data_IF_094549720934
#
_entry.id   IF_094549720934
#
_cell.length_a   1.000
_cell.length_b   1.000
_cell.length_c   1.000
_cell.angle_alpha   90.00
_cell.angle_beta   90.00
_cell.angle_gamma   90.00
#
_symmetry.space_group_name_H-M   'P 1'
#
loop_
_entity.id
_entity.type
_entity.pdbx_description
1 polymer ?
#
# COMPACT_ATOMS: atom_id res chain seq x y z
N UNK A 1 1.75 -7.94 12.08
CA UNK A 1 1.15 -8.45 10.94
C UNK A 1 -0.58 -7.20 11.54
N UNK A 2 -0.87 -7.77 12.22
CA UNK A 2 -2.26 -6.69 12.91
C UNK A 2 -2.04 -5.00 12.78
N UNK A 3 -0.63 -4.84 13.29
CA UNK A 3 -0.06 -3.14 13.73
C UNK A 3 0.09 -2.56 12.13
N UNK A 4 0.08 -3.33 11.18
CA UNK A 4 0.54 -2.96 10.00
C UNK A 4 -0.79 -2.74 8.97
N UNK A 5 -1.97 -3.30 9.67
CA UNK A 5 -3.02 -3.31 8.94
C UNK A 5 -3.19 -4.80 7.85
N UNK A 6 -2.07 -5.94 8.51
CA UNK A 6 -2.29 -6.37 7.20
C UNK A 6 -2.98 -7.69 7.62
N UNK A 7 -4.25 -8.18 7.41
CA UNK A 7 -5.18 -8.86 8.25
C UNK A 7 -5.57 -9.74 7.58
N UNK A 8 -5.77 -9.69 6.15
CA UNK A 8 -5.67 -10.89 4.74
C UNK A 8 -4.70 -10.44 4.02
N UNK A 9 -4.73 -12.05 3.23
CA UNK A 9 -3.62 -12.31 1.61
C UNK A 9 -4.25 -11.03 0.84
N UNK A 10 -3.06 -10.70 0.33
CA UNK A 10 -3.31 -9.94 -0.48
C UNK A 10 -3.17 -8.36 -0.18
N UNK A 11 -3.68 -8.03 0.70
CA UNK A 11 -3.51 -6.73 1.60
C UNK A 11 -2.37 -5.96 1.19
N UNK A 12 -2.85 -4.86 1.00
CA UNK A 12 -1.24 -3.84 0.49
C UNK A 12 -1.55 -2.79 1.77
N UNK A 13 -0.47 -2.23 2.03
CA UNK A 13 -0.54 -0.77 2.85
C UNK A 13 0.42 -0.28 2.19
N UNK A 14 0.76 1.36 2.56
CA UNK A 14 1.38 2.30 2.64
C UNK A 14 2.30 2.04 3.72
N UNK A 15 3.22 2.06 3.96
CA UNK A 15 4.22 2.99 5.38
C UNK A 15 5.59 3.78 5.05
N UNK A 16 5.28 4.50 6.24
CA UNK A 16 6.61 6.18 6.00
C UNK A 16 7.30 4.93 6.45
N UNK A 17 8.65 5.13 6.01
CA UNK A 17 10.49 4.61 6.60
C UNK A 17 10.86 5.64 7.53
N UNK A 18 10.77 4.72 9.04
CA UNK A 18 11.58 5.28 10.37
C UNK A 18 11.65 3.75 10.64
N UNK A 19 12.78 4.73 11.74
CA UNK A 19 13.43 3.00 12.48
C UNK A 19 12.24 2.26 13.29
N UNK A 20 11.27 2.78 13.94
CA UNK A 20 10.37 1.54 14.42
C UNK A 20 9.95 0.82 13.43
N UNK A 21 9.24 1.85 12.51
CA UNK A 21 9.16 0.37 10.78
C UNK A 21 9.57 -0.50 10.13
N UNK A 22 11.27 0.22 10.46
CA UNK A 22 11.60 -0.57 9.32
C UNK A 22 11.85 -1.75 10.62
N UNK A 23 12.27 -1.57 12.23
CA UNK A 23 12.07 -2.80 12.65
C UNK A 23 10.64 -3.74 12.87
N UNK A 24 9.51 -2.96 12.69
CA UNK A 24 8.37 -3.72 12.81
C UNK A 24 8.09 -4.76 11.09
N UNK A 25 8.71 -4.34 10.10
CA UNK A 25 9.22 -4.96 8.63
C UNK A 25 10.01 -6.50 9.13
N UNK A 26 11.06 -6.14 9.67
CA UNK A 26 11.93 -7.38 9.63
C UNK A 26 11.41 -8.28 10.41
N UNK A 27 10.39 -7.99 11.68
CA UNK A 27 9.74 -9.34 12.58
C UNK A 27 9.13 -9.99 11.61
N UNK A 28 7.95 -9.07 10.88
CA UNK A 28 7.21 -9.67 9.75
C UNK A 28 7.54 -9.97 8.27
N UNK A 29 8.96 -9.93 8.25
CA UNK A 29 9.32 -10.16 6.77
C UNK A 29 9.50 -11.46 6.27
N UNK A 30 9.34 -12.45 6.63
CA UNK A 30 8.90 -13.80 6.04
C UNK A 30 7.27 -14.15 5.52
N UNK A 31 6.77 -12.94 5.79
CA UNK A 31 5.17 -12.90 5.38
C UNK A 31 5.05 -12.27 4.93
N UNK A 32 6.17 -10.94 4.33
CA UNK A 32 5.35 -9.88 3.53
C UNK A 32 6.59 -9.64 2.40
N UNK A 33 5.87 -8.79 1.28
CA UNK A 33 7.44 -8.34 0.57
C UNK A 33 6.73 -6.81 0.10
N UNK A 34 7.59 -6.18 -0.02
CA UNK A 34 8.04 -4.63 0.11
C UNK A 34 8.60 -3.99 -0.67
N UNK A 35 8.78 -2.84 -0.90
CA UNK A 35 9.56 -1.91 -2.17
C UNK A 35 9.27 -0.71 -2.59
N UNK A 36 9.76 0.24 -3.08
CA UNK A 36 9.40 1.56 -3.37
C UNK A 36 8.55 1.66 -4.69
N UNK A 37 6.92 1.64 -4.18
CA UNK A 37 6.07 1.73 -5.60
C UNK A 37 6.64 3.34 -6.50
N UNK A 38 6.56 3.31 -7.87
CA UNK A 38 6.25 4.61 -8.08
C UNK A 38 4.83 5.25 -8.12
N UNK A 39 5.07 6.80 -8.77
CA UNK A 39 3.94 7.69 -8.51
C UNK A 39 2.91 6.65 -9.34
N UNK A 40 3.00 6.43 -10.81
CA UNK A 40 1.82 5.52 -11.66
C UNK A 40 1.69 4.75 -10.60
N UNK A 41 1.93 3.83 -10.14
CA UNK A 41 2.07 2.26 -9.53
C UNK A 41 0.79 3.06 -8.36
N UNK A 42 1.02 4.04 -7.04
CA UNK A 42 -0.01 4.58 -5.90
C UNK A 42 -0.92 5.95 -6.75
N UNK A 43 -1.00 6.20 -7.70
CA UNK A 43 -2.25 6.24 -8.85
C UNK A 43 -2.97 5.36 -9.01
N UNK A 44 -2.26 4.22 -9.79
CA UNK A 44 -3.06 2.91 -9.95
C UNK A 44 -3.71 2.37 -8.70
N UNK A 45 -3.29 2.16 -7.48
CA UNK A 45 -3.71 1.52 -6.66
C UNK A 45 -4.98 2.43 -6.03
N UNK A 46 -4.33 3.42 -6.04
CA UNK A 46 -6.12 4.53 -5.09
C UNK A 46 -7.01 4.60 -6.18
N UNK A 47 -6.88 4.55 -7.55
CA UNK A 47 -7.87 4.88 -8.78
C UNK A 47 -8.96 3.58 -8.72
N UNK A 48 -8.14 2.13 -8.83
CA UNK A 48 -8.81 0.81 -8.93
C UNK A 48 -8.83 0.77 -7.83
N UNK A 49 -8.48 0.72 -6.69
CA UNK A 49 -8.77 -0.71 -5.45
C UNK A 49 -8.71 0.72 -4.21
N UNK A 50 -8.76 1.63 -4.61
CA UNK A 50 -8.95 2.82 -3.07
C UNK A 50 -10.53 2.95 -2.66
N UNK A 51 -10.17 2.67 -1.16
CA UNK A 51 -11.84 2.78 -0.74
C UNK A 51 -10.77 3.59 0.58
N UNK A 52 -11.47 4.71 0.94
CA UNK A 52 -11.66 5.60 2.23
C UNK A 52 -12.10 4.77 3.86
N UNK A 53 -11.70 5.36 4.96
CA UNK A 53 -12.43 4.57 5.91
C UNK A 53 -13.07 6.00 6.41
N UNK A 54 -15.33 6.28 6.50
CA UNK A 54 -15.79 6.68 7.11
C UNK A 54 -16.62 6.60 8.09
N UNK A 55 -17.10 6.91 8.81
CA UNK A 55 -17.29 6.21 10.17
C UNK A 55 -17.43 4.66 10.03
N UNK A 56 -15.47 4.22 10.44
CA UNK A 56 -15.79 2.95 10.51
C UNK A 56 -16.36 2.14 9.33
N UNK A 57 -16.42 2.46 8.72
CA UNK A 57 -17.12 1.61 7.46
C UNK A 57 -16.24 1.88 5.84
N UNK A 58 -16.07 0.99 5.00
CA UNK A 58 -15.24 1.05 3.76
C UNK A 58 -16.14 1.42 3.12
N UNK A 59 -15.80 2.59 2.04
CA UNK A 59 -16.08 3.45 1.37
C UNK A 59 -15.82 3.29 0.06
N UNK A 60 -15.49 3.36 -1.48
CA UNK A 60 -15.17 3.66 -2.61
C UNK A 60 -14.84 4.92 -2.56
N UNK A 61 -14.07 5.40 -3.04
CA UNK A 61 -13.45 6.98 -3.37
C UNK A 61 -13.85 7.07 -5.31
N UNK A 62 -15.49 7.36 -4.59
CA UNK A 62 -16.08 7.69 -6.01
C UNK A 62 -16.36 9.17 -6.19
N UNK A 63 -16.36 10.12 -5.35
CA UNK A 63 -16.38 11.40 -5.47
C UNK A 63 -14.86 12.03 -4.21
N UNK A 64 -14.77 13.25 -5.00
CA UNK A 64 -13.62 13.91 -3.63
C UNK A 64 -14.54 14.39 -2.71
N UNK A 65 -16.32 14.55 -2.72
CA UNK A 65 -16.37 15.13 -1.44
C UNK A 65 -16.22 13.88 -0.73
N UNK A 66 -16.14 13.29 -0.34
CA UNK A 66 -16.13 12.01 0.53
C UNK A 66 -13.98 12.11 1.13
N UNK A 67 -13.47 12.45 0.24
CA UNK A 67 -12.12 12.78 0.88
C UNK A 67 -12.27 14.42 1.32
N UNK A 68 -12.81 15.50 0.47
CA UNK A 68 -12.70 16.34 1.00
C UNK A 68 -13.30 16.64 2.54
N UNK A 69 -14.61 15.70 3.12
CA UNK A 69 -15.20 15.46 4.54
C UNK A 69 -14.20 15.06 5.62
N UNK A 70 -13.93 14.11 4.83
CA UNK A 70 -12.99 13.46 5.84
C UNK A 70 -11.55 13.78 6.35
N UNK A 71 -10.83 15.05 5.28
CA UNK A 71 -9.28 15.39 4.91
C UNK A 71 -9.63 17.09 4.60
N UNK A 72 -10.25 17.06 4.45
CA UNK A 72 -10.43 18.89 4.08
C UNK A 72 -9.79 19.66 5.33
N UNK A 73 -9.46 19.57 6.12
CA UNK A 73 -8.94 20.21 7.06
C UNK A 73 -7.44 20.38 7.31
N UNK A 74 -7.13 19.42 6.52
CA UNK A 74 -5.93 18.81 6.22
C UNK A 74 -5.18 19.69 4.67
N UNK A 75 -6.44 19.98 4.20
CA UNK A 75 -5.86 20.65 2.94
C UNK A 75 -5.66 19.71 1.76
N UNK A 76 -6.64 18.32 1.80
CA UNK A 76 -6.61 17.36 0.87
C UNK A 76 -8.15 17.12 0.62
N UNK A 77 -8.27 17.57 -0.54
CA UNK A 77 -9.57 17.93 -0.94
C UNK A 77 -9.86 16.86 -2.18
N UNK A 78 -8.88 16.01 -3.30
CA UNK A 78 -9.64 15.54 -4.16
C UNK A 78 -8.14 14.46 -3.95
N UNK A 79 -8.87 13.71 -5.32
CA UNK A 79 -8.10 12.00 -5.03
C UNK A 79 -6.56 12.41 -5.63
N UNK A 80 -6.29 13.39 -6.33
CA UNK A 80 -4.81 13.69 -7.10
C UNK A 80 -3.93 14.52 -5.42
N UNK A 81 -4.87 15.39 -4.32
CA UNK A 81 -4.01 15.42 -3.49
C UNK A 81 -3.53 14.51 -2.87
N UNK A 82 -4.66 13.61 -2.20
CA UNK A 82 -4.41 12.10 -1.54
C UNK A 82 -3.20 11.34 -2.29
N UNK A 83 -3.31 11.03 -3.45
CA UNK A 83 -2.04 10.82 -4.22
C UNK A 83 -0.65 10.94 -3.74
N UNK A 84 -0.25 12.83 -3.81
CA UNK A 84 0.61 13.38 -3.77
C UNK A 84 0.98 13.52 -2.57
N UNK A 85 0.14 13.35 -1.12
CA UNK A 85 0.52 13.77 -0.27
C UNK A 85 1.17 12.11 0.08
N UNK A 86 0.63 11.09 -0.33
CA UNK A 86 1.00 9.93 -0.08
C UNK A 86 2.71 9.32 -0.90
N UNK A 87 3.03 9.91 -1.78
CA UNK A 87 3.96 10.10 -2.86
C UNK A 87 4.99 10.69 -2.34
N UNK A 88 4.63 12.33 -2.01
CA UNK A 88 5.59 12.73 -1.40
C UNK A 88 5.99 12.51 -0.02
N UNK A 89 5.13 11.72 0.84
CA UNK A 89 5.51 11.74 2.24
C UNK A 89 5.31 12.53 3.52
N UNK A 90 4.09 13.36 3.06
CA UNK A 90 4.22 14.73 3.36
C UNK A 90 3.85 14.78 4.79
N UNK A 91 3.34 15.90 5.29
CA UNK A 91 3.02 16.61 6.90
C UNK A 91 1.76 15.43 7.32
N UNK A 92 1.01 15.46 6.44
CA UNK A 92 -0.33 14.81 6.92
C UNK A 92 -0.22 12.84 6.25
N UNK A 93 1.19 12.89 6.12
CA UNK A 93 1.28 11.31 5.30
C UNK A 93 0.44 10.17 6.37
N UNK A 94 0.56 10.31 7.86
CA UNK A 94 -0.45 9.63 8.77
C UNK A 94 -1.69 10.06 8.38
N UNK A 95 -2.31 10.82 8.57
CA UNK A 95 -3.71 11.08 8.36
C UNK A 95 -4.21 10.74 7.24
N UNK A 96 -3.68 10.90 6.17
CA UNK A 96 -4.15 10.41 4.63
C UNK A 96 -3.56 8.88 4.64
N UNK A 97 -2.77 8.22 5.16
CA UNK A 97 -2.90 6.66 5.09
C UNK A 97 -4.10 5.98 6.07
N UNK A 98 -4.30 6.42 7.13
CA UNK A 98 -5.35 6.13 8.34
C UNK A 98 -6.35 6.08 7.55
N UNK A 99 -6.72 7.35 6.62
CA UNK A 99 -7.98 7.26 6.19
C UNK A 99 -7.85 6.17 4.73
N UNK A 100 -7.04 5.88 4.41
CA UNK A 100 -7.14 5.09 3.45
C UNK A 100 -6.73 3.51 4.09
N UNK A 101 -8.39 2.83 3.47
CA UNK A 101 -8.39 1.22 3.74
C UNK A 101 -7.44 0.55 3.21
N UNK A 102 -6.46 -0.38 4.13
CA UNK A 102 -6.12 -1.61 3.28
C UNK A 102 -6.55 -2.11 2.24
N UNK A 103 -5.30 -1.96 0.87
CA UNK A 103 -5.82 -2.31 -0.50
C UNK A 103 -6.03 -3.59 -0.29
N UNK A 104 -6.88 -3.89 -0.97
CA UNK A 104 -7.47 -5.53 -1.46
C UNK A 104 -6.93 -5.64 -2.59
N UNK A 105 -5.94 -6.37 -2.69
CA UNK A 105 -5.74 -6.80 -4.29
C UNK A 105 -5.89 -8.06 -4.72
N UNK A 106 -5.57 -9.01 -5.69
CA UNK A 106 -5.79 -9.95 -6.42
C UNK A 106 -4.70 -10.86 -6.37
N UNK A 107 -4.28 -12.16 -6.63
CA UNK A 107 -2.88 -12.93 -6.23
C UNK A 107 -2.53 -12.04 -7.78
N UNK A 108 -1.25 -12.30 -7.65
CA UNK A 108 -0.27 -11.74 -8.87
C UNK A 108 -0.56 -12.70 -10.30
N UNK A 109 -1.14 -12.47 -11.65
CA UNK A 109 -1.63 -12.93 -12.68
C UNK A 109 -0.90 -14.26 -13.04
N UNK A 110 0.74 -13.50 -13.25
CA UNK A 110 1.70 -14.14 -13.56
C UNK A 110 2.85 -15.15 -12.32
N UNK A 111 2.06 -15.08 -11.03
CA UNK A 111 2.47 -16.09 -9.78
C UNK A 111 3.73 -14.63 -9.60
N UNK A 112 4.37 -15.55 -8.31
CA UNK A 112 5.22 -14.82 -8.33
C UNK A 112 6.64 -14.45 -8.84
N UNK A 113 6.77 -15.77 -9.87
CA UNK A 113 8.04 -15.80 -10.82
C UNK A 113 8.40 -16.90 -10.91
N UNK A 114 8.54 -17.14 -11.84
CA UNK A 114 9.04 -18.37 -12.10
C UNK A 114 10.12 -18.73 -11.70
N UNK A 115 9.45 -20.25 -10.97
CA UNK A 115 10.09 -21.12 -10.32
C UNK A 115 10.67 -20.52 -8.70
N UNK A 116 10.28 -19.28 -8.34
CA UNK A 116 10.14 -18.84 -6.90
C UNK A 116 9.47 -19.84 -6.12
N UNK A 117 10.73 -19.73 -5.22
CA UNK A 117 10.63 -20.54 -4.11
C UNK A 117 9.54 -19.66 -2.46
N UNK A 118 8.68 -20.38 -1.86
CA UNK A 118 7.88 -19.13 -1.51
C UNK A 118 8.73 -19.00 0.05
N UNK A 119 9.37 -20.15 0.34
CA UNK A 119 10.34 -19.68 1.89
C UNK A 119 11.43 -19.33 1.40
N UNK A 120 12.07 -18.76 0.59
CA UNK A 120 13.36 -17.90 0.28
C UNK A 120 12.91 -16.29 0.08
N UNK A 121 14.16 -15.60 0.61
CA UNK A 121 13.76 -13.77 0.45
C UNK A 121 14.14 -13.66 -0.90
N UNK A 122 13.69 -12.42 -1.46
CA UNK A 122 13.56 -12.63 -2.93
C UNK A 122 14.84 -12.25 -3.33
N UNK A 123 15.80 -11.82 -2.29
CA UNK A 123 17.27 -11.32 -2.91
C UNK A 123 17.74 -12.92 -3.65
N UNK A 124 17.44 -14.35 -2.97
CA UNK A 124 17.63 -15.39 -3.49
C UNK A 124 16.56 -16.51 -4.39
N UNK A 125 16.22 -15.88 -5.12
CA UNK A 125 15.24 -16.13 -5.80
C UNK A 125 13.67 -16.30 -5.19
N UNK A 126 13.63 -15.92 -4.11
CA UNK A 126 12.35 -16.57 -3.46
C UNK A 126 10.96 -15.09 -3.39
N UNK A 127 10.41 -15.39 -2.69
CA UNK A 127 9.03 -14.37 -2.76
C UNK A 127 9.14 -13.22 -1.45
N UNK A 128 9.68 -13.63 -0.56
CA UNK A 128 9.20 -12.48 0.59
C UNK A 128 10.36 -11.84 0.65
N UNK A 129 10.30 -10.81 1.41
CA UNK A 129 11.10 -9.53 1.73
C UNK A 129 11.69 -8.58 0.81
N UNK A 130 12.57 -7.78 0.70
CA UNK A 130 12.51 -6.10 -0.27
C UNK A 130 12.48 -6.76 -1.42
N UNK A 131 11.93 -6.27 -2.47
CA UNK A 131 11.70 -6.26 -3.92
C UNK A 131 12.24 -4.92 -4.45
N UNK A 132 12.74 -3.86 -3.44
CA UNK A 132 13.01 -2.31 -4.36
C UNK A 132 11.91 -1.83 -5.09
N UNK A 133 12.86 -1.52 -6.38
CA UNK A 133 11.80 -0.83 -7.45
C UNK A 133 10.94 -2.10 -7.66
N UNK A 134 11.62 -3.24 -8.17
CA UNK A 134 10.68 -4.54 -8.69
C UNK A 134 9.27 -4.67 -8.27
N UNK A 135 8.97 -4.17 -6.94
CA UNK A 135 7.60 -4.02 -6.59
C UNK A 135 6.93 -3.67 -7.70
N UNK A 136 7.15 -2.86 -8.28
CA UNK A 136 6.03 -2.07 -8.91
C UNK A 136 5.46 -2.96 -10.03
N UNK A 137 6.25 -4.08 -10.39
CA UNK A 137 5.61 -5.09 -11.46
C UNK A 137 5.24 -6.12 -11.09
N UNK A 138 5.21 -6.52 -9.30
CA UNK A 138 4.44 -7.42 -8.80
C UNK A 138 2.89 -6.37 -8.77
N UNK A 139 2.82 -5.48 -8.18
CA UNK A 139 2.00 -4.43 -7.86
C UNK A 139 0.85 -4.54 -9.49
N UNK A 140 1.52 -4.09 -10.48
CA UNK A 140 0.81 -3.96 -11.56
C UNK A 140 -0.25 -5.41 -11.79
N UNK A 141 0.50 -6.46 -11.87
CA UNK A 141 -0.22 -7.76 -11.91
C UNK A 141 -0.85 -8.22 -10.63
N UNK A 142 -1.15 -7.74 -9.72
CA UNK A 142 -2.02 -7.54 -8.42
C UNK A 142 -3.36 -6.79 -8.65
N UNK A 143 -3.32 -5.53 -9.37
CA UNK A 143 -4.60 -4.41 -9.51
C UNK A 143 -5.57 -4.61 -10.10
#
# INVERSE_FOLDING_TARGET
MQLLRLRQLHNGVFVRMSRATINMIRMVEPYVTYGYPTRANVSRLVYKRGYGKVNRSRIPLTDNSIIAGALGEQGIHSVEDLIHEIWTVGANFKKANNFLWPFKLTSPRKGFGTGAKKRHPFANGGVFGNRECLINQLIAQMI
#
